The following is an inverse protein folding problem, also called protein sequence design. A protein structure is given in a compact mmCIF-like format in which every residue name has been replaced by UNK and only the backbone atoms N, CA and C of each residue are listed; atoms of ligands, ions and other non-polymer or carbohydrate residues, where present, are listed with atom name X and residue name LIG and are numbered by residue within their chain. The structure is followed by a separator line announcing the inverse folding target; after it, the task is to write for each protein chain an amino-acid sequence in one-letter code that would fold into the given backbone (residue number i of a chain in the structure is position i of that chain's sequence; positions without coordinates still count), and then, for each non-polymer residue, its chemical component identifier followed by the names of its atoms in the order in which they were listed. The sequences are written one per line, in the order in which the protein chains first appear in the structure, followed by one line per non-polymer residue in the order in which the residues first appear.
data_IF_440832827704
#
_entry.id   IF_440832827704
#
_cell.length_a   1.000
_cell.length_b   1.000
_cell.length_c   1.000
_cell.angle_alpha   90.00
_cell.angle_beta   90.00
_cell.angle_gamma   90.00
#
_symmetry.space_group_name_H-M   'P 1'
#
loop_
_entity.id
_entity.type
_entity.pdbx_description
1 polymer ?
#
# COMPACT_ATOMS: atom_id res chain seq x y z
N UNK A 1 -11.29 14.03 8.76
CA UNK A 1 -10.69 12.52 9.30
C UNK A 1 -11.14 11.38 10.04
N UNK A 2 -11.99 12.14 10.99
CA UNK A 2 -12.95 10.95 12.12
C UNK A 2 -14.00 10.15 11.67
N UNK A 3 -14.62 10.72 10.39
CA UNK A 3 -15.90 10.42 9.77
C UNK A 3 -15.38 9.14 8.72
N UNK A 4 -13.83 9.41 8.33
CA UNK A 4 -13.43 8.57 7.21
C UNK A 4 -12.74 7.22 7.83
N UNK A 5 -11.98 7.47 9.22
CA UNK A 5 -11.70 6.30 10.57
C UNK A 5 -12.59 5.52 11.14
N UNK A 6 -13.96 6.05 11.29
CA UNK A 6 -15.03 5.37 11.95
C UNK A 6 -15.22 4.26 10.94
N UNK A 7 -15.69 5.25 9.18
CA UNK A 7 -16.06 4.21 7.92
C UNK A 7 -15.08 2.82 8.23
N UNK A 8 -14.06 3.32 7.95
CA UNK A 8 -13.09 2.48 7.97
C UNK A 8 -12.64 0.93 8.94
N UNK A 9 -12.90 2.01 10.04
CA UNK A 9 -13.17 0.86 11.12
C UNK A 9 -14.59 -0.05 11.27
N UNK A 10 -15.49 0.33 11.03
CA UNK A 10 -16.69 -0.18 10.99
C UNK A 10 -16.96 -1.46 10.02
N UNK A 11 -16.09 -1.20 8.67
CA UNK A 11 -16.05 -1.66 7.18
C UNK A 11 -15.59 -2.58 8.03
N UNK A 12 -14.19 -2.63 8.58
CA UNK A 12 -13.06 -3.72 9.29
C UNK A 12 -13.85 -4.54 10.05
N UNK A 13 -14.43 -4.18 10.86
CA UNK A 13 -15.08 -4.88 12.08
C UNK A 13 -16.42 -5.51 11.26
N UNK A 14 -16.81 -5.44 10.44
CA UNK A 14 -18.00 -5.91 9.63
C UNK A 14 -17.72 -7.27 9.21
N UNK A 15 -16.17 -6.90 8.01
CA UNK A 15 -15.81 -8.15 7.53
C UNK A 15 -15.28 -8.98 8.35
N UNK A 16 -14.41 -8.45 9.29
CA UNK A 16 -13.77 -10.00 10.68
C UNK A 16 -14.79 -10.35 11.75
N UNK A 17 -16.39 -10.15 11.65
CA UNK A 17 -17.26 -10.40 12.19
C UNK A 17 -18.05 -11.24 11.43
N UNK A 18 -17.93 -11.10 9.73
CA UNK A 18 -18.66 -12.20 8.56
C UNK A 18 -17.64 -12.95 8.41
N UNK A 19 -16.62 -12.78 8.57
CA UNK A 19 -15.27 -13.91 8.16
C UNK A 19 -15.20 -15.01 10.03
N UNK A 20 -15.22 -14.41 10.89
CA UNK A 20 -15.61 -15.21 11.93
C UNK A 20 -17.00 -16.05 11.94
N UNK A 21 -17.79 -15.38 11.51
CA UNK A 21 -19.30 -16.19 11.42
C UNK A 21 -18.74 -17.63 10.32
N UNK A 22 -18.52 -17.46 9.26
CA UNK A 22 -18.51 -18.15 7.83
C UNK A 22 -17.25 -19.10 8.14
N UNK A 23 -16.29 -18.89 8.65
CA UNK A 23 -14.83 -19.61 8.66
C UNK A 23 -14.12 -20.02 10.06
N UNK A 24 -15.07 -18.88 11.19
CA UNK A 24 -15.05 -19.60 12.12
C UNK A 24 -13.42 -18.93 13.44
N UNK A 25 -13.12 -18.49 12.20
CA UNK A 25 -11.41 -17.81 12.38
C UNK A 25 -11.86 -15.91 12.40
N UNK A 26 -11.32 -15.51 13.56
CA UNK A 26 -11.28 -13.95 13.42
C UNK A 26 -9.91 -13.35 13.36
N UNK A 27 -10.46 -12.77 12.03
CA UNK A 27 -9.16 -11.72 11.54
C UNK A 27 -8.96 -10.35 11.55
N UNK A 28 -9.41 -10.03 12.94
CA UNK A 28 -9.37 -8.33 12.96
C UNK A 28 -7.97 -7.94 13.72
N UNK A 29 -6.89 -8.75 14.01
CA UNK A 29 -5.78 -7.99 14.51
C UNK A 29 -4.76 -8.10 13.35
N UNK A 30 -5.45 -9.29 11.96
CA UNK A 30 -4.40 -9.36 10.45
C UNK A 30 -5.03 -8.17 9.71
N UNK A 31 -6.36 -7.82 9.78
CA UNK A 31 -6.71 -6.63 8.78
C UNK A 31 -6.12 -5.30 9.59
N UNK A 32 -6.01 -5.17 10.90
CA UNK A 32 -6.13 -3.85 11.68
C UNK A 32 -4.08 -3.84 11.30
N UNK A 33 -3.33 -4.83 11.14
CA UNK A 33 -2.09 -4.73 10.53
C UNK A 33 -1.60 -4.38 9.40
N UNK A 34 -2.26 -4.83 8.56
CA UNK A 34 -2.39 -4.68 7.17
C UNK A 34 -3.08 -3.59 6.80
N UNK A 35 -4.28 -2.61 7.50
CA UNK A 35 -3.96 -1.20 7.12
C UNK A 35 -3.14 0.10 8.08
N UNK A 36 -2.50 -0.58 9.04
CA UNK A 36 -1.29 0.31 9.71
C UNK A 36 -0.39 -0.10 9.16
N UNK A 37 0.02 -0.78 8.05
CA UNK A 37 1.01 -1.09 7.09
C UNK A 37 0.99 -0.22 5.96
N UNK A 38 -0.26 0.45 5.32
CA UNK A 38 -0.57 1.09 4.48
C UNK A 38 -0.51 2.46 5.00
N UNK A 39 -1.06 2.82 6.10
CA UNK A 39 -0.79 4.20 6.65
C UNK A 39 0.71 4.56 7.21
N UNK A 40 1.44 3.79 7.40
CA UNK A 40 2.72 3.62 7.58
C UNK A 40 3.22 4.73 6.15
N UNK A 41 3.09 3.66 4.69
CA UNK A 41 3.12 3.77 4.17
C UNK A 41 3.05 5.14 3.53
N UNK A 42 1.85 5.71 3.45
CA UNK A 42 1.14 7.16 3.34
C UNK A 42 2.08 8.09 4.40
N UNK A 43 2.10 7.57 5.60
CA UNK A 43 2.56 8.92 6.85
C UNK A 43 4.42 8.71 5.74
N UNK A 44 5.21 7.94 5.63
CA UNK A 44 6.47 8.20 4.91
C UNK A 44 5.93 8.87 3.95
N UNK A 45 5.84 8.70 2.91
CA UNK A 45 5.63 9.68 1.34
C UNK A 45 5.53 10.78 2.29
N UNK A 46 4.12 11.31 3.18
CA UNK A 46 4.02 12.51 4.07
C UNK A 46 5.25 13.24 3.99
N UNK A 47 6.21 12.57 5.04
CA UNK A 47 7.31 13.21 5.42
C UNK A 47 8.67 12.89 4.43
N UNK A 48 8.39 12.80 3.29
CA UNK A 48 9.40 13.12 2.41
C UNK A 48 8.79 14.06 1.67
N UNK A 49 7.63 14.07 1.24
CA UNK A 49 7.39 15.44 0.82
C UNK A 49 6.97 16.88 1.65
N UNK A 50 6.61 16.69 2.70
CA UNK A 50 6.97 17.69 3.89
C UNK A 50 8.10 18.56 3.98
N UNK A 51 9.38 17.63 4.13
CA UNK A 51 10.85 18.00 4.53
C UNK A 51 11.64 17.90 3.47
N UNK A 52 10.51 18.21 2.00
CA UNK A 52 11.61 18.05 0.57
C UNK A 52 12.91 16.92 -0.21
N UNK A 53 12.48 15.96 1.27
CA UNK A 53 13.44 15.07 1.19
C UNK A 53 13.35 13.95 -0.22
N UNK A 54 14.09 13.61 -1.28
CA UNK A 54 13.61 12.74 -2.41
C UNK A 54 14.39 11.58 -1.18
N UNK A 55 13.82 10.52 -1.75
CA UNK A 55 14.21 9.32 -1.15
C UNK A 55 14.91 8.76 -2.48
N UNK A 56 16.43 7.75 -2.20
CA UNK A 56 16.52 6.94 -3.31
C UNK A 56 15.52 5.98 -4.32
N UNK A 57 15.78 5.33 -5.33
CA UNK A 57 14.48 5.04 -5.93
C UNK A 57 14.44 3.53 -5.11
N UNK A 58 15.50 3.11 -4.83
CA UNK A 58 14.76 1.89 -4.33
C UNK A 58 14.14 1.71 -2.68
N UNK A 59 14.37 2.82 -2.42
CA UNK A 59 13.70 3.32 -0.81
C UNK A 59 12.64 4.00 -1.28
N UNK A 60 12.66 4.42 -2.51
CA UNK A 60 10.77 5.39 -2.75
C UNK A 60 10.04 3.67 -2.98
N UNK A 61 10.60 2.71 -3.91
CA UNK A 61 10.19 1.80 -4.55
C UNK A 61 9.49 0.44 -3.08
N UNK A 62 10.43 0.60 -2.42
CA UNK A 62 9.91 -0.54 -1.75
C UNK A 62 8.96 0.13 -0.16
N UNK A 63 8.74 1.36 0.00
CA UNK A 63 7.48 2.21 0.50
C UNK A 63 6.20 2.34 -0.30
N UNK A 64 6.90 2.62 -1.44
CA UNK A 64 5.52 2.74 -3.17
C UNK A 64 5.06 1.62 -3.19
N UNK A 65 5.29 0.46 -3.39
CA UNK A 65 5.07 -1.11 -3.39
C UNK A 65 3.92 -1.31 -2.27
N UNK A 66 4.12 -0.56 -0.92
CA UNK A 66 3.02 -1.04 0.29
C UNK A 66 1.72 -0.19 -0.08
N UNK A 67 2.48 1.86 -0.13
CA UNK A 67 1.73 2.31 -0.34
C UNK A 67 0.59 2.33 -2.09
N UNK A 68 0.44 1.55 -2.49
CA UNK A 68 -0.08 0.60 -3.63
C UNK A 68 -1.73 0.42 -2.91
N UNK A 69 -1.73 -0.19 -1.25
CA UNK A 69 -2.55 -1.32 -0.66
C UNK A 69 -3.02 -2.69 -1.57
N UNK A 70 -2.27 -2.85 -2.90
CA UNK A 70 -2.22 -4.13 -2.74
C UNK A 70 -2.36 -5.11 -1.61
N UNK A 71 -1.09 -5.13 -1.38
CA UNK A 71 -0.86 -5.86 0.11
C UNK A 71 -2.42 -6.22 1.36
N UNK A 72 -2.75 -5.16 1.53
CA UNK A 72 -3.82 -4.87 2.19
C UNK A 72 -5.01 -5.46 1.31
N UNK A 73 -5.09 -4.95 0.20
CA UNK A 73 -6.52 -5.97 -0.55
C UNK A 73 -6.18 -7.62 -0.55
N UNK A 74 -5.20 -7.88 -0.63
CA UNK A 74 -5.01 -9.54 -0.80
C UNK A 74 -5.29 -9.61 0.90
N UNK A 75 -4.49 -9.27 1.65
CA UNK A 75 -5.51 -9.77 3.46
C UNK A 75 -6.70 -10.21 3.01
N UNK A 76 -7.19 -8.77 2.90
CA UNK A 76 -8.76 -8.67 3.29
C UNK A 76 -9.66 -10.37 2.43
N UNK A 77 -8.78 -9.79 0.72
CA UNK A 77 -9.73 -11.47 -0.05
C UNK A 77 -9.00 -12.83 0.66
N UNK A 78 -7.53 -12.98 1.50
CA UNK A 78 -7.31 -14.12 1.77
C UNK A 78 -8.52 -14.62 2.89
N UNK A 79 -8.98 -13.79 4.01
CA UNK A 79 -10.00 -14.05 4.78
C UNK A 79 -11.08 -14.58 4.42
N UNK A 80 -11.58 -13.56 3.43
CA UNK A 80 -13.10 -13.56 3.40
C UNK A 80 -13.18 -15.28 2.10
N UNK A 81 -12.32 -15.39 1.87
CA UNK A 81 -12.11 -16.75 0.94
C UNK A 81 -12.20 -17.76 1.73
N UNK A 82 -11.37 -17.63 2.67
CA UNK A 82 -11.80 -18.49 4.20
C UNK A 82 -10.83 -20.02 3.69
N UNK A 83 -10.01 -20.33 2.62
CA UNK A 83 -9.19 -21.13 1.91
C UNK A 83 -8.26 -21.55 2.68
N UNK A 84 -8.33 -22.78 3.80
CA UNK A 84 -7.20 -22.93 4.72
C UNK A 84 -6.30 -21.75 5.52
N UNK A 85 -7.14 -21.36 6.41
CA UNK A 85 -6.64 -20.52 7.10
C UNK A 85 -5.69 -21.39 8.22
N UNK A 86 -4.43 -21.04 8.27
CA UNK A 86 -3.66 -22.04 9.03
C UNK A 86 -2.64 -20.83 9.43
N UNK A 87 -1.94 -21.24 10.84
CA UNK A 87 -0.79 -20.27 11.29
C UNK A 87 0.43 -20.42 10.28
N UNK A 88 0.42 -21.09 9.16
CA UNK A 88 1.69 -20.84 8.29
C UNK A 88 1.55 -19.88 7.04
N UNK A 89 0.16 -20.20 7.05
CA UNK A 89 -0.68 -19.38 5.70
C UNK A 89 -0.48 -17.78 6.27
N UNK A 90 -0.71 -17.75 7.45
CA UNK A 90 -1.30 -16.27 8.01
C UNK A 90 0.13 -15.72 8.14
N UNK A 91 1.37 -16.39 8.60
CA UNK A 91 2.84 -15.90 8.59
C UNK A 91 3.22 -15.56 7.25
N UNK A 92 3.10 -16.23 5.98
CA UNK A 92 3.28 -16.11 4.89
C UNK A 92 2.22 -15.01 4.56
N UNK A 93 1.00 -14.62 4.34
CA UNK A 93 0.32 -13.68 3.83
C UNK A 93 0.56 -12.33 5.16
N UNK A 94 1.42 -12.05 6.42
CA UNK A 94 2.01 -10.78 6.76
C UNK A 94 3.13 -10.67 6.88
N UNK A 95 4.19 -11.57 6.12
CA UNK A 95 5.02 -11.45 5.24
C UNK A 95 5.62 -11.15 3.98
N UNK A 96 3.79 -10.13 3.00
CA UNK A 96 3.85 -9.61 1.92
C UNK A 96 4.25 -10.66 0.67
N UNK A 97 3.90 -11.81 0.38
CA UNK A 97 4.28 -13.04 -0.36
C UNK A 97 4.81 -12.28 -1.82
N UNK A 98 6.05 -12.55 -2.45
CA UNK A 98 6.96 -12.57 -3.25
C UNK A 98 6.12 -12.06 -4.55
N UNK A 99 5.13 -12.70 -4.62
CA UNK A 99 3.99 -12.38 -5.63
C UNK A 99 2.97 -11.39 -5.44
N UNK A 100 2.58 -10.85 -4.07
CA UNK A 100 2.02 -10.00 -3.98
C UNK A 100 2.99 -8.67 -3.92
N UNK A 101 3.83 -8.98 -3.69
CA UNK A 101 5.12 -7.30 -3.97
C UNK A 101 5.55 -7.18 -5.25
N UNK A 102 5.59 -7.98 -5.92
CA UNK A 102 5.74 -7.91 -7.76
C UNK A 102 3.96 -7.24 -8.19
N UNK A 103 3.38 -7.35 -7.98
CA UNK A 103 2.17 -7.04 -8.33
C UNK A 103 2.20 -5.58 -7.75
N UNK A 104 2.34 -5.27 -6.88
CA UNK A 104 2.82 -4.16 -6.00
C UNK A 104 3.25 -3.25 -7.01
N UNK A 105 4.77 -3.76 -7.56
CA UNK A 105 5.70 -3.11 -8.24
C UNK A 105 5.15 -2.68 -9.02
N UNK A 106 4.36 -4.01 -10.23
CA UNK A 106 3.80 -3.70 -11.45
C UNK A 106 3.05 -2.27 -11.45
N UNK A 107 2.16 -2.54 -10.74
CA UNK A 107 0.90 -1.43 -10.11
C UNK A 107 1.71 -0.06 -9.81
N UNK A 108 2.46 0.10 -9.03
CA UNK A 108 3.03 1.35 -8.90
C UNK A 108 3.95 1.85 -9.92
N UNK A 109 4.79 0.94 -10.55
CA UNK A 109 5.64 1.51 -11.88
C UNK A 109 4.33 2.25 -12.67
N UNK A 110 3.36 1.08 -13.16
CA UNK A 110 2.58 1.39 -14.16
C UNK A 110 1.75 2.90 -13.63
N UNK A 111 1.10 3.26 -12.67
CA UNK A 111 0.68 4.43 -12.23
C UNK A 111 1.84 5.56 -12.08
N UNK A 112 2.54 5.49 -12.32
CA UNK A 112 3.75 6.43 -12.08
C UNK A 112 3.86 6.85 -13.14
N UNK A 113 4.07 5.58 -14.53
CA UNK A 113 3.97 6.43 -15.63
C UNK A 113 3.10 6.89 -16.58
N UNK A 114 2.04 6.33 -15.77
CA UNK A 114 0.56 6.88 -16.42
C UNK A 114 0.85 8.65 -16.28
N UNK A 115 1.23 9.18 -14.79
CA UNK A 115 1.30 10.43 -14.13
C UNK A 115 2.34 11.18 -14.87
N UNK A 116 3.58 10.58 -14.99
CA UNK A 116 4.55 11.38 -15.66
C UNK A 116 4.13 11.86 -17.31
N UNK A 117 3.23 11.10 -18.17
CA UNK A 117 2.55 11.96 -19.00
C UNK A 117 1.99 12.97 -18.85
N UNK A 118 1.50 13.23 -17.64
CA UNK A 118 -0.14 14.01 -17.56
C UNK A 118 0.75 15.62 -17.05
N UNK A 119 0.65 16.73 -17.68
CA UNK A 119 1.73 17.77 -17.10
C UNK A 119 0.69 18.85 -16.47
N UNK A 120 0.25 17.74 -15.67
CA UNK A 120 -1.06 18.21 -14.81
C UNK A 120 0.29 19.84 -13.26
N UNK A 121 -0.10 21.23 -14.17
CA UNK A 121 0.49 21.88 -13.09
C UNK A 121 -0.38 22.45 -11.65
N UNK A 122 -1.21 21.66 -11.58
CA UNK A 122 -2.42 21.74 -10.38
C UNK A 122 -2.37 20.77 -9.17
N UNK A 123 -1.86 20.83 -7.97
CA UNK A 123 -2.19 19.60 -6.64
C UNK A 123 -1.42 18.31 -6.75
N UNK A 124 -0.32 18.55 -5.71
CA UNK A 124 -0.41 17.73 -4.91
C UNK A 124 -0.31 16.27 -4.58
N UNK A 125 0.00 16.07 -5.67
CA UNK A 125 0.36 14.34 -5.40
C UNK A 125 2.03 14.25 -5.02
N UNK A 126 1.98 13.68 -3.79
CA UNK A 126 3.51 13.24 -3.49
C UNK A 126 4.18 12.52 -3.84
N UNK A 127 3.32 11.58 -4.40
CA UNK A 127 4.16 10.71 -5.84
C UNK A 127 4.40 11.28 -7.05
N UNK A 128 3.97 12.33 -7.82
CA UNK A 128 4.84 13.16 -8.76
C UNK A 128 5.32 14.20 -8.29
N UNK A 129 5.48 15.01 -6.66
CA UNK A 129 6.91 15.44 -6.51
C UNK A 129 7.65 14.89 -6.28
N UNK A 130 7.89 13.42 -6.01
CA UNK A 130 8.84 12.43 -6.10
C UNK A 130 9.33 11.91 -7.51
N UNK A 131 8.36 11.72 -8.04
CA UNK A 131 8.92 11.73 -9.57
C UNK A 131 9.84 12.27 -10.33
N UNK A 132 9.01 13.88 -10.43
CA UNK A 132 9.73 14.78 -10.81
C UNK A 132 10.82 15.50 -10.18
N UNK A 133 11.40 15.40 -8.76
CA UNK A 133 12.20 15.90 -8.63
C UNK A 133 13.05 14.52 -8.14
N UNK A 134 12.76 13.01 -8.75
CA UNK A 134 14.40 12.08 -8.50
C UNK A 134 14.17 12.10 -10.30
N UNK A 135 13.59 12.82 -11.14
CA UNK A 135 14.02 12.69 -12.29
C UNK A 135 14.32 13.88 -13.07
N UNK A 136 14.97 15.02 -11.87
CA UNK A 136 15.67 16.45 -12.46
C UNK A 136 16.95 16.21 -11.63
N UNK A 137 17.30 14.59 -10.69
CA UNK A 137 18.38 14.47 -10.19
C UNK A 137 19.08 13.53 -11.53
N UNK A 138 18.20 12.59 -12.12
CA UNK A 138 18.79 11.59 -13.43
C UNK A 138 18.47 11.68 -14.42
N UNK A 139 18.38 13.36 -14.45
CA UNK A 139 18.58 13.35 -16.33
C UNK A 139 20.06 13.51 -16.89
N UNK A 140 20.80 12.85 -16.39
CA UNK A 140 22.67 12.43 -16.99
C UNK A 140 22.87 10.88 -17.04
N UNK A 141 21.70 10.47 -16.69
CA UNK A 141 22.32 8.88 -16.79
C UNK A 141 21.11 7.70 -17.30
N UNK A 142 20.63 8.24 -18.05
CA UNK A 142 19.44 7.45 -18.97
C UNK A 142 19.87 7.74 -20.78
N UNK A 143 20.46 7.93 -21.05
CA UNK A 143 21.55 7.92 -22.21
C UNK A 143 22.96 8.10 -22.34
#
# INVERSE_FOLDING_TARGET
MKICYMALYNITNEIACFVFKEHGWNPIDSLRRAWGKLCNAYLTEAKWFTSGRVPKADEYLKNAVISTGTHMVYVHIFFLLGEVITKESIETLEGCPTMIYSLGKILRLWNDLGNAKVNVTSYANVQIFLIKKTSADNLYNFW
#
